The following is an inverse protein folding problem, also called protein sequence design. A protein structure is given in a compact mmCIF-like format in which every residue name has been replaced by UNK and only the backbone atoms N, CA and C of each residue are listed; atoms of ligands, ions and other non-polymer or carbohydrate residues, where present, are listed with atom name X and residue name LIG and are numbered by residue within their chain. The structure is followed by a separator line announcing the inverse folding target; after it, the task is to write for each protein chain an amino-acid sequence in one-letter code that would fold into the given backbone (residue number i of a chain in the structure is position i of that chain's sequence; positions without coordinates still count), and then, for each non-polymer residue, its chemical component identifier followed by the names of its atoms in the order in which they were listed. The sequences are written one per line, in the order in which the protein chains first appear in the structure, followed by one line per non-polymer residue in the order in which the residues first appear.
data_IF_886608459040
#
_entry.id   IF_886608459040
#
_cell.length_a   1.000
_cell.length_b   1.000
_cell.length_c   1.000
_cell.angle_alpha   90.00
_cell.angle_beta   90.00
_cell.angle_gamma   90.00
#
_symmetry.space_group_name_H-M   'P 1'
#
loop_
_entity.id
_entity.type
_entity.pdbx_description
1 polymer ?
#
# COMPACT_ATOMS: atom_id res chain seq x y z
N UNK A 1 92.20 33.45 -23.22
CA UNK A 1 91.28 33.83 -22.81
C UNK A 1 90.45 32.79 -22.98
N UNK A 2 89.30 32.47 -22.54
CA UNK A 2 88.47 31.62 -22.58
C UNK A 2 87.39 32.49 -22.09
N UNK A 3 86.51 32.05 -22.68
CA UNK A 3 85.05 32.53 -23.28
C UNK A 3 83.95 32.05 -22.31
N UNK A 4 83.04 32.33 -21.27
CA UNK A 4 82.51 30.83 -20.50
C UNK A 4 81.23 31.59 -20.95
N UNK A 5 80.74 30.47 -22.16
CA UNK A 5 79.12 30.18 -22.20
C UNK A 5 78.16 29.98 -20.77
N UNK A 6 77.79 30.67 -20.45
CA UNK A 6 76.79 29.73 -19.37
C UNK A 6 75.41 29.34 -20.26
N UNK A 7 75.31 28.12 -20.33
CA UNK A 7 73.71 27.64 -20.47
C UNK A 7 72.74 28.39 -19.54
N UNK A 8 72.07 28.72 -19.66
CA UNK A 8 70.70 28.69 -18.46
C UNK A 8 69.71 27.48 -19.00
N UNK A 9 69.79 26.81 -18.35
CA UNK A 9 68.56 25.63 -18.14
C UNK A 9 67.30 25.69 -18.08
N UNK A 10 66.35 26.26 -18.80
CA UNK A 10 64.91 26.30 -18.32
C UNK A 10 64.36 25.25 -17.95
N UNK A 11 63.74 24.90 -16.71
CA UNK A 11 63.14 23.88 -16.55
C UNK A 11 61.92 24.26 -16.61
N UNK A 12 61.21 23.53 -17.71
CA UNK A 12 59.88 23.57 -18.01
C UNK A 12 59.03 22.88 -16.66
N UNK A 13 58.60 23.49 -15.38
CA UNK A 13 57.38 22.16 -14.92
C UNK A 13 56.03 22.27 -15.52
N UNK A 14 55.71 21.05 -15.91
CA UNK A 14 54.32 21.09 -16.48
C UNK A 14 53.33 20.79 -15.32
N UNK A 15 52.98 21.48 -14.86
CA UNK A 15 51.77 21.29 -13.76
C UNK A 15 50.89 20.46 -14.48
N UNK A 16 50.91 18.96 -14.27
CA UNK A 16 49.38 17.95 -14.38
C UNK A 16 48.39 18.25 -13.87
N UNK A 17 47.83 19.33 -13.95
CA UNK A 17 45.68 19.58 -13.56
C UNK A 17 45.17 18.25 -13.55
N UNK A 18 45.22 17.60 -12.48
CA UNK A 18 44.30 16.53 -12.24
C UNK A 18 43.14 16.94 -12.02
N UNK A 19 42.45 17.27 -13.19
CA UNK A 19 41.17 17.66 -13.26
C UNK A 19 40.18 15.96 -12.60
N UNK A 20 39.84 16.24 -10.95
CA UNK A 20 39.24 15.20 -10.56
C UNK A 20 37.77 15.12 -10.61
N UNK A 21 37.42 14.38 -11.70
CA UNK A 21 35.97 14.28 -12.56
C UNK A 21 35.30 13.58 -11.23
N UNK A 22 34.71 14.39 -10.38
CA UNK A 22 33.80 13.83 -9.27
C UNK A 22 32.68 13.56 -10.52
N UNK A 23 32.13 12.52 -10.10
CA UNK A 23 31.24 11.88 -10.94
C UNK A 23 30.24 12.15 -9.67
N UNK A 24 29.48 13.07 -9.24
CA UNK A 24 28.09 13.25 -8.66
C UNK A 24 27.26 12.32 -9.30
N UNK A 25 27.46 11.11 -9.19
CA UNK A 25 25.89 9.83 -8.88
C UNK A 25 25.29 10.80 -8.07
N UNK A 26 24.41 11.64 -8.28
CA UNK A 26 23.57 12.33 -8.12
C UNK A 26 22.52 11.05 -7.69
N UNK A 27 22.56 10.42 -7.11
CA UNK A 27 21.61 9.69 -6.20
C UNK A 27 19.89 9.76 -6.51
N UNK A 28 19.82 10.22 -8.03
CA UNK A 28 18.14 10.36 -8.19
C UNK A 28 17.27 9.10 -6.89
N UNK A 29 17.24 9.87 -5.33
CA UNK A 29 16.23 9.49 -4.47
C UNK A 29 14.95 9.86 -4.84
N UNK A 30 14.42 8.74 -5.61
CA UNK A 30 13.27 9.42 -6.15
C UNK A 30 12.14 9.38 -4.98
N UNK A 31 12.12 11.11 -4.62
CA UNK A 31 11.50 11.67 -3.88
C UNK A 31 10.10 10.83 -3.77
N UNK A 32 9.99 9.22 -3.09
CA UNK A 32 8.53 9.13 -3.07
C UNK A 32 8.04 9.97 -2.05
N UNK A 33 6.97 10.94 -3.00
CA UNK A 33 6.22 11.57 -2.19
C UNK A 33 5.15 11.11 -1.19
N UNK A 34 5.39 10.61 -0.22
CA UNK A 34 4.94 10.15 0.73
C UNK A 34 3.65 10.54 0.96
N UNK A 35 2.67 10.16 0.57
CA UNK A 35 1.10 10.35 0.37
C UNK A 35 0.68 10.47 1.50
N UNK A 36 0.33 11.47 2.30
CA UNK A 36 -0.50 11.85 3.64
C UNK A 36 -1.87 11.23 3.32
N UNK A 37 -1.85 9.71 3.52
CA UNK A 37 -3.16 9.41 3.24
C UNK A 37 -4.08 8.93 4.54
N UNK A 38 -4.91 10.01 4.06
CA UNK A 38 -6.17 10.44 4.78
C UNK A 38 -7.20 9.18 4.41
N UNK A 39 -7.09 8.18 3.80
CA UNK A 39 -8.06 6.98 3.37
C UNK A 39 -8.28 6.07 3.84
N UNK A 40 -9.53 6.05 3.96
CA UNK A 40 -10.32 4.78 5.02
C UNK A 40 -11.26 3.95 4.43
N UNK A 41 -11.35 3.15 4.98
CA UNK A 41 -12.29 2.10 4.81
C UNK A 41 -12.81 1.41 5.78
N UNK A 42 -14.36 1.08 6.20
CA UNK A 42 -15.15 0.89 7.17
C UNK A 42 -16.39 0.51 6.70
N UNK A 43 -16.85 -0.63 7.55
CA UNK A 43 -17.83 -1.82 7.39
C UNK A 43 -19.24 -0.36 7.77
N UNK A 44 -19.91 0.00 6.82
CA UNK A 44 -21.49 0.47 6.57
C UNK A 44 -22.52 -0.13 7.71
N UNK A 45 -22.36 -1.57 7.00
CA UNK A 45 -23.53 -2.46 7.47
C UNK A 45 -22.58 -4.23 7.43
N UNK A 46 -22.48 -4.74 8.49
CA UNK A 46 -23.35 -4.73 9.81
C UNK A 46 -22.49 -3.73 10.83
N UNK A 47 -23.16 -3.20 11.75
CA UNK A 47 -22.50 -2.58 12.87
C UNK A 47 -22.03 -3.33 14.12
N UNK A 48 -21.06 -3.18 15.02
CA UNK A 48 -20.41 -3.84 16.16
C UNK A 48 -21.91 -4.11 16.40
N UNK A 49 -21.81 -5.43 17.39
CA UNK A 49 -22.91 -5.83 18.33
C UNK A 49 -23.99 -6.65 17.51
N UNK A 50 -24.00 -6.51 15.88
CA UNK A 50 -24.77 -7.05 15.40
C UNK A 50 -25.49 -8.27 15.22
N UNK A 51 -26.44 -8.68 15.26
CA UNK A 51 -27.42 -10.43 15.83
C UNK A 51 -28.52 -10.76 14.83
N UNK A 52 -27.94 -11.48 14.41
CA UNK A 52 -29.09 -12.37 13.18
C UNK A 52 -28.95 -13.61 13.32
N UNK A 53 -30.83 -14.44 13.47
CA UNK A 53 -30.99 -15.49 13.02
C UNK A 53 -30.43 -16.09 11.48
N UNK A 54 -30.37 -15.13 10.27
CA UNK A 54 -30.00 -15.39 9.28
C UNK A 54 -28.73 -15.92 9.01
N UNK A 55 -28.43 -16.83 8.44
CA UNK A 55 -26.95 -17.17 8.19
C UNK A 55 -26.29 -16.53 6.73
N UNK A 56 -27.17 -15.65 6.14
CA UNK A 56 -26.48 -14.78 5.19
C UNK A 56 -26.54 -13.57 5.68
N UNK A 57 -25.58 -12.82 5.64
CA UNK A 57 -25.71 -11.35 6.50
C UNK A 57 -24.64 -10.54 5.28
N UNK A 58 -25.75 -9.37 4.96
CA UNK A 58 -25.54 -8.77 4.31
C UNK A 58 -24.05 -7.58 4.49
N UNK A 59 -22.89 -7.61 3.93
CA UNK A 59 -22.24 -6.18 3.98
C UNK A 59 -22.24 -5.47 3.26
N UNK A 60 -21.78 -4.30 4.00
CA UNK A 60 -21.60 -3.13 3.03
C UNK A 60 -20.37 -2.05 3.47
N UNK A 61 -19.83 -2.56 2.22
CA UNK A 61 -18.44 -1.63 2.81
C UNK A 61 -18.52 0.15 2.11
N UNK A 62 -17.84 0.70 2.91
CA UNK A 62 -17.74 2.39 3.30
C UNK A 62 -16.01 2.73 2.46
N UNK A 63 -15.73 3.69 2.03
CA UNK A 63 -14.55 4.24 2.06
C UNK A 63 -14.29 5.51 1.95
N UNK A 64 -13.68 6.64 2.38
CA UNK A 64 -13.26 7.66 2.08
C UNK A 64 -11.92 7.92 1.49
N UNK A 65 -11.84 8.85 0.71
CA UNK A 65 -10.53 9.29 0.09
C UNK A 65 -9.79 7.91 -0.71
N UNK A 66 -10.56 7.51 -0.71
CA UNK A 66 -10.57 5.77 -2.00
C UNK A 66 -10.92 5.91 -2.87
N UNK A 67 -10.07 5.66 -4.38
CA UNK A 67 -10.69 5.33 -5.53
C UNK A 67 -10.78 3.65 -5.38
N UNK A 68 -12.06 3.04 -5.58
CA UNK A 68 -12.26 1.61 -5.74
C UNK A 68 -12.24 1.20 -7.01
N UNK A 69 -11.46 0.60 -7.09
CA UNK A 69 -11.23 -0.36 -8.36
C UNK A 69 -11.08 -1.44 -8.76
N UNK A 70 -11.24 -2.28 -9.61
CA UNK A 70 -10.92 -3.27 -10.05
C UNK A 70 -9.68 -4.07 -9.77
N UNK A 71 -9.22 -5.29 -9.20
CA UNK A 71 -8.04 -5.73 -9.13
C UNK A 71 -7.44 -5.81 -10.38
N UNK A 72 -5.97 -5.59 -10.79
CA UNK A 72 -5.31 -5.43 -11.61
C UNK A 72 -5.49 -4.26 -12.87
N UNK A 73 -6.34 -3.70 -12.03
CA UNK A 73 -6.74 -1.93 -12.77
C UNK A 73 -5.59 -1.13 -11.89
N UNK A 74 -4.46 -0.74 -12.74
CA UNK A 74 -3.24 0.72 -12.33
C UNK A 74 -4.37 1.71 -12.49
N UNK A 75 -4.05 2.84 -11.17
CA UNK A 75 -4.75 3.95 -11.42
C UNK A 75 -3.30 5.14 -11.24
N UNK A 76 -2.51 5.49 -12.48
CA UNK A 76 -1.94 6.68 -12.34
C UNK A 76 -2.82 7.76 -11.72
N UNK A 77 -2.51 7.82 -10.41
CA UNK A 77 -3.03 9.29 -9.45
C UNK A 77 -1.80 9.81 -9.62
N UNK A 78 -2.18 11.08 -10.16
CA UNK A 78 -1.44 12.46 -9.69
C UNK A 78 -1.19 13.53 -8.05
N UNK A 79 -2.85 12.78 -7.63
CA UNK A 79 -2.83 12.97 -6.26
C UNK A 79 -2.55 11.94 -5.40
N UNK A 80 -0.71 12.19 -4.39
CA UNK A 80 -0.84 11.36 -3.62
C UNK A 80 -1.79 11.36 -2.25
N UNK A 81 -3.02 11.60 -2.16
CA UNK A 81 -3.82 11.88 -1.32
C UNK A 81 -4.38 10.33 -0.81
N UNK A 82 -4.63 10.19 -2.24
CA UNK A 82 -6.08 8.87 -2.64
C UNK A 82 -5.31 7.77 -3.04
N UNK A 83 -5.94 7.09 -1.90
CA UNK A 83 -5.44 5.14 -2.54
C UNK A 83 -6.13 4.42 -3.05
N UNK A 84 -5.99 4.08 -4.22
CA UNK A 84 -6.84 3.00 -5.33
C UNK A 84 -6.85 1.68 -4.61
N UNK A 85 -7.55 1.11 -4.67
CA UNK A 85 -7.84 -0.57 -4.66
C UNK A 85 -9.16 -1.07 -4.81
N UNK A 86 -9.17 -2.24 -3.59
CA UNK A 86 -10.61 -2.85 -3.70
C UNK A 86 -10.45 -3.13 -2.64
N UNK A 87 -11.67 -3.69 -1.87
CA UNK A 87 -11.80 -4.17 -0.31
C UNK A 87 -11.45 -5.94 -0.39
N UNK A 88 -10.96 -6.04 0.81
CA UNK A 88 -10.65 -7.54 1.02
C UNK A 88 -11.22 -7.76 2.77
N UNK A 89 -12.50 -8.45 2.94
CA UNK A 89 -12.80 -9.13 4.21
C UNK A 89 -12.48 -9.88 4.93
N UNK A 90 -11.72 -9.53 6.01
CA UNK A 90 -11.10 -10.45 6.68
C UNK A 90 -11.70 -10.68 7.83
N UNK A 91 -12.20 -12.19 8.42
CA UNK A 91 -13.58 -12.65 9.28
C UNK A 91 -12.53 -13.88 10.36
N UNK A 92 -12.38 -13.57 11.51
CA UNK A 92 -12.22 -14.59 12.59
C UNK A 92 -10.24 -14.52 12.17
N UNK A 93 -9.65 -13.44 11.87
CA UNK A 93 -8.19 -13.44 11.27
C UNK A 93 -7.99 -11.93 11.85
N UNK A 94 -6.26 -12.69 12.20
CA UNK A 94 -5.66 -10.91 12.01
C UNK A 94 -4.94 -10.49 10.29
N UNK A 95 -4.36 -9.26 10.41
CA UNK A 95 -4.07 -8.55 9.34
C UNK A 95 -3.01 -9.98 8.54
N UNK A 96 -3.01 -9.87 7.35
CA UNK A 96 -1.90 -10.86 6.99
C UNK A 96 -0.75 -9.37 7.03
N UNK A 97 0.69 -10.63 6.41
CA UNK A 97 1.27 -9.39 6.17
C UNK A 97 1.38 -8.09 4.78
N UNK A 98 1.44 -7.43 5.65
CA UNK A 98 1.21 -5.93 4.91
C UNK A 98 2.09 -5.78 3.41
N UNK A 99 3.42 -6.57 3.76
CA UNK A 99 3.88 -6.17 2.39
C UNK A 99 3.81 -7.26 1.38
N UNK A 100 3.05 -7.95 1.50
CA UNK A 100 2.81 -9.23 0.46
C UNK A 100 1.47 -9.07 0.25
N UNK A 101 0.84 -9.83 -1.41
CA UNK A 101 -0.44 -10.10 -1.79
C UNK A 101 -1.10 -10.64 -0.39
N UNK A 102 -1.95 -10.10 -0.16
CA UNK A 102 -3.38 -10.40 0.80
C UNK A 102 -3.56 -11.64 0.09
N UNK A 103 -3.98 -13.06 1.24
CA UNK A 103 -4.43 -13.99 0.86
C UNK A 103 -5.87 -14.19 0.65
N UNK A 104 -6.45 -15.42 -0.44
CA UNK A 104 -7.37 -15.50 -0.54
C UNK A 104 -7.73 -16.78 -0.18
N UNK A 105 -9.18 -17.06 0.98
CA UNK A 105 -9.62 -18.08 1.62
C UNK A 105 -10.93 -17.60 2.33
N UNK A 106 -11.27 -18.86 3.08
CA UNK A 106 -12.50 -18.23 4.36
C UNK A 106 -12.60 -17.38 4.83
N UNK A 107 -11.05 -17.18 5.58
CA UNK A 107 -11.09 -15.87 6.59
C UNK A 107 -10.32 -13.98 5.84
N UNK A 108 -10.19 -14.52 4.59
CA UNK A 108 -9.79 -13.30 3.81
C UNK A 108 -10.50 -13.24 2.27
N UNK A 109 -11.51 -12.60 2.45
CA UNK A 109 -12.69 -12.79 1.18
C UNK A 109 -11.89 -11.86 0.33
N UNK A 110 -12.08 -11.59 -1.13
CA UNK A 110 -11.76 -10.89 -2.08
C UNK A 110 -12.98 -10.49 -2.71
N UNK A 111 -12.72 -9.09 -2.70
CA UNK A 111 -13.96 -8.03 -3.87
C UNK A 111 -13.34 -7.60 -5.00
N UNK A 112 -12.49 -8.67 -5.77
CA UNK A 112 -11.52 -8.02 -6.71
C UNK A 112 -12.48 -7.63 -8.16
N UNK A 113 -13.55 -7.10 -8.13
CA UNK A 113 -14.25 -6.78 -9.06
C UNK A 113 -14.28 -5.11 -8.47
N UNK A 114 -14.48 -4.75 -7.60
CA UNK A 114 -14.55 -3.25 -6.85
C UNK A 114 -15.90 -3.36 -6.53
N UNK A 115 -16.43 -4.29 -5.81
CA UNK A 115 -17.32 -4.54 -5.06
C UNK A 115 -17.40 -3.83 -3.41
N UNK A 116 -18.64 -2.69 -3.74
CA UNK A 116 -18.84 -2.04 -2.15
C UNK A 116 -19.98 -2.74 -1.22
N UNK A 117 -20.30 -3.91 -1.62
CA UNK A 117 -21.28 -4.73 -1.22
C UNK A 117 -21.35 -6.18 -1.38
N UNK A 118 -21.81 -7.15 -0.19
CA UNK A 118 -21.88 -8.54 -1.02
C UNK A 118 -22.77 -9.17 0.52
N UNK A 119 -23.27 -10.24 0.00
CA UNK A 119 -23.76 -11.51 0.85
C UNK A 119 -23.09 -12.59 1.09
N UNK A 120 -22.10 -12.62 2.66
CA UNK A 120 -21.21 -13.58 3.28
C UNK A 120 -22.66 -14.91 4.02
N UNK A 121 -22.56 -15.91 3.71
CA UNK A 121 -22.42 -17.19 4.51
C UNK A 121 -21.66 -17.38 5.66
N UNK A 122 -23.00 -17.46 6.86
CA UNK A 122 -21.92 -17.42 8.13
C UNK A 122 -22.74 -18.53 8.77
N UNK A 123 -21.96 -19.66 9.57
CA UNK A 123 -22.63 -20.79 10.36
C UNK A 123 -23.30 -20.02 11.66
N UNK A 124 -24.24 -20.39 12.92
CA UNK A 124 -24.15 -19.78 13.98
C UNK A 124 -23.04 -19.28 14.30
N UNK A 125 -22.23 -18.73 15.01
CA UNK A 125 -21.27 -18.46 15.88
C UNK A 125 -21.63 -16.42 16.06
N UNK A 126 -20.34 -16.30 16.58
CA UNK A 126 -19.28 -15.33 16.84
C UNK A 126 -19.05 -14.64 15.61
N UNK A 127 -18.28 -13.77 15.43
CA UNK A 127 -17.38 -13.25 14.28
C UNK A 127 -16.94 -12.41 14.14
N UNK A 128 -15.27 -11.96 14.08
CA UNK A 128 -14.95 -10.68 13.84
C UNK A 128 -14.89 -10.00 12.52
N UNK A 129 -15.54 -9.02 11.99
CA UNK A 129 -15.23 -8.58 10.76
C UNK A 129 -14.01 -7.72 10.71
N UNK A 130 -13.08 -7.20 9.62
CA UNK A 130 -12.60 -6.34 9.07
C UNK A 130 -12.16 -6.03 7.67
N UNK A 131 -12.00 -4.62 7.61
CA UNK A 131 -11.88 -4.55 6.22
C UNK A 131 -10.19 -4.17 5.81
N UNK A 132 -9.49 -4.80 4.90
CA UNK A 132 -8.37 -4.28 4.49
C UNK A 132 -8.47 -4.00 2.83
N UNK A 133 -7.87 -2.89 2.30
CA UNK A 133 -7.49 -2.05 0.87
C UNK A 133 -6.38 -2.93 0.62
N UNK A 134 -6.20 -3.28 -0.72
CA UNK A 134 -5.29 -4.08 -1.50
C UNK A 134 -5.45 -3.24 -2.81
N UNK A 135 -4.13 -2.93 -3.23
CA UNK A 135 -3.65 -2.85 -4.56
C UNK A 135 -4.32 -3.37 -5.69
N UNK A 136 -3.74 -2.87 -6.71
CA UNK A 136 -4.00 -3.20 -7.96
C UNK A 136 -3.47 -4.65 -7.81
N UNK A 137 -2.95 -5.09 -7.22
CA UNK A 137 -1.88 -6.53 -7.41
C UNK A 137 -2.18 -7.06 -5.68
N UNK A 138 -3.38 -6.75 -4.76
CA UNK A 138 -3.05 -7.17 -3.90
C UNK A 138 -2.59 -7.28 -2.45
N UNK A 139 -1.85 -5.98 -2.64
CA UNK A 139 -0.54 -6.07 -2.05
C UNK A 139 -1.52 -4.42 -1.17
N UNK A 140 -1.10 -4.66 0.42
CA UNK A 140 -1.55 -3.65 1.18
C UNK A 140 -0.64 -2.13 0.74
N UNK A 141 -1.40 -0.36 0.66
CA UNK A 141 -0.45 0.34 0.53
C UNK A 141 0.72 0.64 1.22
N UNK A 142 1.19 0.93 1.09
CA UNK A 142 2.91 1.55 2.41
C UNK A 142 2.50 1.98 3.72
N UNK A 143 1.15 2.72 3.68
CA UNK A 143 0.55 2.92 4.95
C UNK A 143 -1.06 2.35 4.52
N UNK A 144 -1.06 0.93 5.13
CA UNK A 144 -2.41 0.46 4.94
C UNK A 144 -3.47 1.21 5.53
N UNK A 145 -4.52 1.10 4.88
CA UNK A 145 -5.76 1.36 4.81
C UNK A 145 -6.61 -0.25 5.13
N UNK A 146 -7.39 -0.05 6.43
CA UNK A 146 -7.85 -0.92 7.25
C UNK A 146 -9.28 -0.40 8.18
N UNK A 147 -10.18 -1.09 8.37
CA UNK A 147 -10.92 -0.96 9.34
C UNK A 147 -10.69 -1.34 10.64
N UNK A 148 -11.56 -0.45 11.81
CA UNK A 148 -11.95 -0.78 13.28
C UNK A 148 -12.60 -2.49 12.89
N UNK A 149 -11.56 -3.20 13.75
CA UNK A 149 -13.14 -4.91 13.95
C UNK A 149 -13.80 -4.27 14.66
N UNK A 150 -15.42 -4.76 14.17
CA UNK A 150 -16.57 -5.05 14.63
C UNK A 150 -16.95 -6.88 14.95
N UNK A 151 -17.66 -6.89 16.07
CA UNK A 151 -18.05 -8.15 16.16
C UNK A 151 -19.68 -8.14 16.18
N UNK A 152 -19.87 -9.07 15.23
CA UNK A 152 -21.42 -9.90 15.17
C UNK A 152 -21.77 -11.31 15.24
N UNK A 153 -22.92 -11.29 15.65
CA UNK A 153 -23.22 -13.21 16.40
C UNK A 153 -24.67 -13.36 15.36
N UNK A 154 -24.01 -15.09 14.09
CA UNK A 154 -25.17 -15.58 14.09
C UNK A 154 -25.97 -16.20 14.98
N UNK A 155 -27.04 -16.55 15.94
CA UNK A 155 -27.37 -17.07 15.95
C UNK A 155 -28.28 -17.99 15.73
N UNK A 156 -28.22 -19.26 16.51
CA UNK A 156 -28.98 -20.50 16.07
C UNK A 156 -30.67 -20.58 15.58
N UNK A 157 -31.41 -21.03 14.70
CA UNK A 157 -32.18 -21.04 14.48
C UNK A 157 -33.04 -21.91 15.61
N UNK A 158 -33.83 -21.78 16.75
CA UNK A 158 -34.86 -22.51 17.03
C UNK A 158 -35.79 -23.21 16.76
#
# INVERSE_FOLDING_TARGET
MVNMHKSLLILLTSIISSAIYSSDHAHLESNKVQCANNSEVFLVSPKNGFKTTLSEVKVIFGSRNVDITPAGKIVESSDCSIASGHHHLIIDSALPNLKRPIPSSKSYIHFGGGQTEAIISLDPGKYSLQLLLGDYAHVPHEKPVFSKIIEIEVLSSQ
#
